data_IF_926634822647
#
_entry.id   IF_926634822647
#
_cell.length_a   1.000
_cell.length_b   1.000
_cell.length_c   1.000
_cell.angle_alpha   90.00
_cell.angle_beta   90.00
_cell.angle_gamma   90.00
#
_symmetry.space_group_name_H-M   'P 1'
#
loop_
_entity.id
_entity.type
_entity.pdbx_description
1 polymer ?
#
# COMPACT_ATOMS: atom_id res chain seq x y z
N UNK A 1 -4.25 -12.61 -8.67
CA UNK A 1 -2.37 -11.86 -9.05
C UNK A 1 -2.31 -11.85 -7.71
N UNK A 2 -1.65 -11.58 -7.22
CA UNK A 2 -1.00 -11.30 -6.09
C UNK A 2 -0.37 -9.98 -5.79
N UNK A 3 -0.61 -8.98 -4.32
CA UNK A 3 -0.21 -7.97 -4.30
C UNK A 3 -0.28 -7.34 -3.30
N UNK A 4 1.19 -6.82 -3.12
CA UNK A 4 1.17 -6.44 -1.66
C UNK A 4 0.08 -4.81 -1.03
N UNK A 5 -0.12 -4.61 0.17
CA UNK A 5 -0.98 -3.94 0.82
C UNK A 5 -0.09 -2.97 1.95
N UNK A 6 -0.48 -2.01 1.60
CA UNK A 6 -0.50 -1.13 2.39
C UNK A 6 -1.77 -0.03 2.94
N UNK A 7 -2.13 -0.53 4.49
CA UNK A 7 -3.56 -0.03 5.30
C UNK A 7 -3.56 1.15 5.75
N UNK A 8 -4.06 2.07 5.39
CA UNK A 8 -4.30 3.86 5.68
C UNK A 8 -5.42 3.94 6.21
N UNK A 9 -5.94 5.08 7.22
CA UNK A 9 -6.87 5.75 7.49
C UNK A 9 -7.22 6.64 6.87
N UNK A 10 -6.74 6.30 4.85
CA UNK A 10 -7.87 7.31 4.37
C UNK A 10 -8.13 6.27 3.18
N UNK A 11 -8.47 7.24 2.12
CA UNK A 11 -9.50 6.08 0.72
C UNK A 11 -8.42 6.66 -0.30
N UNK A 12 -7.94 5.63 -1.17
CA UNK A 12 -7.47 6.18 -2.59
C UNK A 12 -8.23 6.23 -3.52
N UNK A 13 -8.30 7.08 -4.16
CA UNK A 13 -9.55 7.05 -5.75
C UNK A 13 -8.72 6.97 -6.95
N UNK A 14 -9.14 6.46 -7.68
CA UNK A 14 -8.89 6.63 -9.30
C UNK A 14 -8.37 7.59 -9.50
N UNK A 15 -7.20 8.17 -10.45
CA UNK A 15 -6.82 9.60 -10.74
C UNK A 15 -6.56 10.22 -9.30
N UNK A 16 -6.67 10.47 -8.29
CA UNK A 16 -6.60 10.68 -7.11
C UNK A 16 -4.97 10.62 -6.42
N UNK A 17 -4.30 11.79 -5.94
CA UNK A 17 -2.66 11.38 -5.79
C UNK A 17 -2.65 11.70 -4.40
N UNK A 18 -1.40 11.02 -3.99
CA UNK A 18 -1.79 10.95 -2.34
C UNK A 18 -0.41 10.79 -1.97
N UNK A 19 0.72 11.48 -0.61
CA UNK A 19 1.64 11.60 -0.20
C UNK A 19 1.79 11.13 0.52
N UNK A 20 2.82 9.92 0.70
CA UNK A 20 3.47 9.57 2.19
C UNK A 20 4.72 9.61 2.46
N UNK A 21 4.37 9.37 3.50
CA UNK A 21 6.05 9.08 4.36
C UNK A 21 6.13 7.72 4.66
N UNK A 22 7.34 7.26 4.83
CA UNK A 22 7.17 5.44 5.23
C UNK A 22 8.72 6.07 6.10
N UNK A 23 8.54 5.17 6.44
CA UNK A 23 9.78 4.95 8.04
C UNK A 23 9.68 3.10 8.27
N UNK A 24 8.70 2.51 8.20
CA UNK A 24 8.97 1.40 8.57
C UNK A 24 9.60 0.46 7.19
N UNK A 25 10.62 -0.40 7.71
CA UNK A 25 11.04 -1.52 6.80
C UNK A 25 10.25 -1.87 6.49
N UNK A 26 9.02 -2.88 6.54
CA UNK A 26 8.28 -3.79 5.83
C UNK A 26 7.92 -2.70 4.28
N UNK A 27 7.79 -1.08 4.41
CA UNK A 27 6.82 -0.67 3.41
C UNK A 27 8.01 0.05 2.96
N UNK A 28 9.06 0.44 3.44
CA UNK A 28 10.58 0.96 2.61
C UNK A 28 10.63 -0.69 1.71
N UNK A 29 11.04 -1.80 2.31
CA UNK A 29 11.10 -2.67 1.63
C UNK A 29 10.11 -3.09 0.57
N UNK A 30 8.88 -2.82 0.68
CA UNK A 30 7.72 -2.99 -0.27
C UNK A 30 7.94 -2.24 -1.59
N UNK A 31 8.05 -1.07 -0.92
CA UNK A 31 8.61 0.46 -2.26
C UNK A 31 9.95 0.06 -3.04
N UNK A 32 10.87 -0.61 -2.49
CA UNK A 32 11.77 -0.48 -2.81
C UNK A 32 12.04 -2.07 -4.38
N UNK A 33 11.13 -3.04 -4.06
CA UNK A 33 10.63 -4.34 -5.29
C UNK A 33 9.55 -3.61 -6.00
N UNK A 34 8.95 -2.78 -5.18
CA UNK A 34 7.23 -1.92 -6.81
C UNK A 34 8.53 -1.22 -7.70
N UNK A 35 9.69 -0.62 -7.37
CA UNK A 35 10.39 0.34 -8.21
C UNK A 35 11.75 -0.80 -8.72
N UNK A 36 12.17 -1.43 -8.42
CA UNK A 36 12.70 -2.64 -9.43
C UNK A 36 12.42 -3.04 -10.24
N UNK A 37 10.85 -3.71 -9.74
CA UNK A 37 10.21 -4.52 -10.93
C UNK A 37 9.62 -3.69 -11.66
N UNK A 38 8.75 -2.56 -11.33
CA UNK A 38 7.85 -1.81 -12.39
C UNK A 38 6.52 -1.76 -11.40
N UNK A 39 6.47 -2.81 -10.31
CA UNK A 39 4.95 -3.20 -10.44
C UNK A 39 4.75 -1.83 -9.28
N UNK A 40 3.13 -2.29 -9.12
CA UNK A 40 2.39 -1.62 -8.28
C UNK A 40 2.26 -1.80 -6.47
N UNK A 41 1.41 -1.42 -5.82
CA UNK A 41 0.80 -2.02 -4.67
C UNK A 41 -0.58 -1.41 -4.30
N UNK A 42 -1.36 -1.86 -3.02
CA UNK A 42 -2.76 -1.55 -3.06
C UNK A 42 -2.77 -0.72 -1.94
N UNK A 43 -3.45 0.85 -1.68
CA UNK A 43 -4.10 1.01 -0.78
C UNK A 43 -5.34 0.54 0.27
N UNK A 44 -5.38 0.17 1.26
CA UNK A 44 -6.62 -0.75 1.54
C UNK A 44 -7.06 0.35 3.04
N UNK A 45 -8.24 0.71 3.04
CA UNK A 45 -8.86 1.72 4.45
C UNK A 45 -8.96 0.66 5.93
N UNK A 46 -7.98 1.08 6.49
CA UNK A 46 -8.27 0.58 8.19
C UNK A 46 -9.66 0.63 8.69
N UNK A 47 -10.24 -0.42 8.98
CA UNK A 47 -11.66 -0.54 9.41
C UNK A 47 -11.44 -0.68 11.22
N UNK A 48 -10.08 -1.41 11.72
CA UNK A 48 -9.82 -1.48 12.85
C UNK A 48 -8.42 -1.81 12.92
N UNK A 49 -7.43 -1.12 13.78
CA UNK A 49 -5.90 -1.19 14.46
C UNK A 49 -5.76 0.08 13.77
N UNK A 50 -4.17 0.27 13.45
CA UNK A 50 -3.42 1.13 13.07
C UNK A 50 -2.62 1.15 12.12
N UNK A 51 -2.06 2.27 11.24
CA UNK A 51 -0.99 2.74 10.43
C UNK A 51 0.22 1.76 10.63
N UNK A 52 0.95 2.09 12.02
CA UNK A 52 2.21 1.82 12.36
C UNK A 52 1.87 0.69 13.55
N UNK A 53 3.06 -0.14 13.15
CA UNK A 53 3.23 -1.35 13.89
C UNK A 53 3.18 -3.00 13.47
N UNK A 54 2.10 -3.08 14.28
CA UNK A 54 1.31 -4.63 13.36
C UNK A 54 0.44 -4.35 12.10
N UNK A 55 0.12 -5.68 11.18
CA UNK A 55 -0.67 -5.01 10.49
C UNK A 55 -1.95 -5.23 11.02
N UNK A 56 -3.30 -4.31 10.68
CA UNK A 56 -4.53 -3.84 11.09
C UNK A 56 -5.22 -5.57 11.16
N UNK A 57 -6.26 -5.10 12.26
CA UNK A 57 -7.17 -6.19 12.55
C UNK A 57 -7.89 -6.56 11.57
N UNK A 58 -8.40 -5.18 11.25
CA UNK A 58 -9.81 -5.52 9.84
C UNK A 58 -8.99 -4.00 9.04
N UNK A 59 -9.84 -4.18 7.71
CA UNK A 59 -9.55 -2.90 7.06
C UNK A 59 -10.69 -3.56 5.95
N UNK A 60 -10.78 -2.84 4.61
CA UNK A 60 -11.75 -2.92 3.84
C UNK A 60 -11.61 -3.48 2.55
N UNK A 61 -12.17 -4.53 1.66
CA UNK A 61 -12.10 -5.63 0.80
C UNK A 61 -11.96 -4.92 -0.03
N UNK A 62 -12.33 -3.55 -0.52
CA UNK A 62 -12.22 -3.27 -1.76
C UNK A 62 -10.90 -2.28 -1.32
N UNK A 63 -9.78 -1.63 -2.31
CA UNK A 63 -8.91 -1.19 -2.58
C UNK A 63 -8.60 -0.48 -3.95
N UNK A 64 -7.55 0.29 -3.85
CA UNK A 64 -7.12 1.17 -4.74
C UNK A 64 -5.64 0.77 -5.23
N UNK A 65 -5.57 0.44 -6.22
CA UNK A 65 -3.91 0.11 -6.91
C UNK A 65 -3.25 1.72 -6.89
N UNK A 66 -1.94 1.91 -5.96
CA UNK A 66 -1.21 2.87 -6.07
C UNK A 66 0.05 2.91 -7.04
N UNK A 67 -0.03 3.43 -7.76
CA UNK A 67 1.43 3.74 -8.95
C UNK A 67 1.98 5.00 -8.26
N UNK A 68 3.22 4.13 -8.34
CA UNK A 68 4.76 5.35 -7.55
C UNK A 68 5.01 6.41 -8.43
N UNK A 69 4.89 7.65 -8.67
CA UNK A 69 4.81 8.72 -9.34
C UNK A 69 6.38 9.33 -9.23
N UNK A 70 6.76 9.44 -8.07
CA UNK A 70 7.30 10.53 -7.36
C UNK A 70 8.11 9.54 -6.20
N UNK A 71 9.60 9.72 -5.49
CA UNK A 71 9.95 9.93 -4.39
C UNK A 71 11.52 10.41 -4.26
N UNK A 72 10.94 10.69 -3.19
CA UNK A 72 12.10 11.73 -2.04
C UNK A 72 12.60 11.05 -1.05
N UNK A 73 14.04 10.92 -0.72
CA UNK A 73 14.67 10.22 0.33
C UNK A 73 15.05 11.84 1.37
N UNK A 74 14.13 12.15 2.29
CA UNK A 74 14.49 13.04 3.33
C UNK A 74 15.70 12.70 4.46
N UNK A 75 16.17 14.37 4.83
CA UNK A 75 17.29 14.49 5.72
C UNK A 75 16.62 13.49 6.72
N UNK A 76 16.12 13.64 7.13
CA UNK A 76 15.67 12.53 8.52
C UNK A 76 15.25 10.97 8.56
N UNK A 77 15.86 10.68 7.21
CA UNK A 77 15.81 8.71 6.85
C UNK A 77 14.76 8.70 6.57
N UNK A 78 13.59 9.69 6.05
CA UNK A 78 11.77 9.45 5.65
C UNK A 78 11.97 9.32 4.17
N UNK A 79 11.25 8.40 3.90
CA UNK A 79 10.69 8.19 2.57
C UNK A 79 9.67 8.98 1.88
N UNK A 80 9.60 10.45 0.99
CA UNK A 80 8.33 10.49 0.96
C UNK A 80 8.04 9.67 -0.41
N UNK A 81 6.69 9.45 -0.75
CA UNK A 81 6.50 8.99 -1.89
C UNK A 81 5.03 9.56 -2.56
N UNK A 82 5.11 10.13 -4.09
CA UNK A 82 3.58 9.95 -4.20
C UNK A 82 3.23 9.25 -5.06
N UNK A 83 1.69 8.66 -5.00
CA UNK A 83 1.18 7.46 -5.33
C UNK A 83 0.02 8.48 -5.97
N UNK A 84 -0.64 7.76 -7.61
CA UNK A 84 -1.60 8.34 -8.26
C UNK A 84 -2.45 6.73 -8.09
N UNK A 85 -3.80 6.54 -7.29
CA UNK A 85 -4.85 5.85 -7.49
C UNK A 85 -4.87 5.54 -9.19
N UNK A 86 -4.87 3.90 -9.72
CA UNK A 86 -5.18 3.40 -10.35
C UNK A 86 -6.52 2.89 -10.33
N UNK A 87 -6.47 1.48 -10.83
CA UNK A 87 -7.70 0.69 -10.82
C UNK A 87 -7.99 0.04 -9.18
N UNK A 88 -9.35 0.01 -9.23
CA UNK A 88 -9.69 -0.57 -8.10
C UNK A 88 -9.91 -2.15 -7.80
N UNK A 89 -9.74 -2.69 -6.44
CA UNK A 89 -9.99 -3.98 -6.78
C UNK A 89 -10.52 -4.28 -5.31
N UNK A 90 -10.66 -6.01 -5.65
CA UNK A 90 -11.53 -6.38 -4.19
C UNK A 90 -10.42 -7.38 -3.25
N UNK A 91 -10.27 -7.23 -2.53
CA UNK A 91 -9.09 -8.66 -1.81
C UNK A 91 -10.24 -9.62 -1.87
N UNK A 92 -9.33 -10.98 -2.55
CA UNK A 92 -10.12 -12.10 -2.33
C UNK A 92 -9.78 -13.32 -1.11
N UNK A 93 -8.45 -12.97 -0.88
CA UNK A 93 -7.83 -13.90 -0.01
C UNK A 93 -6.23 -13.13 0.59
N UNK A 94 -6.15 -12.89 1.85
CA UNK A 94 -4.93 -12.27 2.24
C UNK A 94 -4.33 -12.79 3.48
N UNK A 95 -2.87 -12.68 3.86
CA UNK A 95 -2.14 -12.80 4.53
C UNK A 95 -0.99 -11.79 4.77
N UNK A 96 -0.12 -12.16 6.55
CA UNK A 96 0.56 -11.24 7.09
C UNK A 96 1.72 -12.37 7.03
N UNK A 97 2.91 -11.33 6.24
CA UNK A 97 4.04 -11.96 6.27
C UNK A 97 5.02 -11.96 7.83
N UNK A 98 5.66 -12.19 7.71
CA UNK A 98 6.38 -12.39 8.74
C UNK A 98 6.95 -10.93 9.58
N UNK A 99 7.14 -10.27 8.09
CA UNK A 99 7.49 -8.81 8.45
C UNK A 99 6.45 -7.71 8.74
N UNK A 100 5.19 -8.36 9.07
CA UNK A 100 4.28 -7.71 9.47
C UNK A 100 3.18 -7.06 7.92
N UNK A 101 4.03 -7.51 6.86
CA UNK A 101 3.00 -6.78 5.57
C UNK A 101 2.07 -7.85 4.71
N UNK A 102 1.42 -7.42 4.45
CA UNK A 102 0.11 -7.82 4.01
C UNK A 102 0.24 -7.87 2.69
N UNK A 103 -0.08 -9.03 2.40
CA UNK A 103 -0.33 -9.55 0.87
C UNK A 103 -1.42 -10.12 0.64
N UNK A 104 -2.10 -9.95 -0.77
CA UNK A 104 -3.33 -10.58 -1.26
C UNK A 104 -3.58 -10.64 -2.76
N UNK A 105 -4.30 -11.82 -2.32
CA UNK A 105 -4.87 -12.04 -3.79
C UNK A 105 -6.05 -11.23 -3.95
N UNK A 106 -6.20 -10.19 -5.06
CA UNK A 106 -7.22 -9.99 -5.78
C UNK A 106 -7.76 -9.76 -7.07
N UNK A 107 -9.01 -9.46 -7.14
CA UNK A 107 -9.39 -9.47 -8.06
C UNK A 107 -9.68 -7.76 -8.60
N UNK A 108 -9.08 -7.10 -9.75
CA UNK A 108 -9.78 -6.36 -10.63
C UNK A 108 -10.83 -5.45 -10.55
N UNK A 109 -11.75 -4.83 -10.47
CA UNK A 109 -12.99 -4.43 -10.62
C UNK A 109 -12.70 -3.01 -11.85
N UNK A 110 -13.61 -3.35 -12.54
CA UNK A 110 -13.73 -2.24 -13.73
C UNK A 110 -14.14 -0.55 -13.02
#
# INVERSE_FOLDING_TARGET
MSLALFPLNTVLFPGCTLDLQLFEARYLDMISRCMKKGESFGVVCILDGKEVGMAPDGYALIGCEALIRDFKQQDNGLLGIRVEGGRRFRVRDAGVQKDQLLVAEVQWLE
#
